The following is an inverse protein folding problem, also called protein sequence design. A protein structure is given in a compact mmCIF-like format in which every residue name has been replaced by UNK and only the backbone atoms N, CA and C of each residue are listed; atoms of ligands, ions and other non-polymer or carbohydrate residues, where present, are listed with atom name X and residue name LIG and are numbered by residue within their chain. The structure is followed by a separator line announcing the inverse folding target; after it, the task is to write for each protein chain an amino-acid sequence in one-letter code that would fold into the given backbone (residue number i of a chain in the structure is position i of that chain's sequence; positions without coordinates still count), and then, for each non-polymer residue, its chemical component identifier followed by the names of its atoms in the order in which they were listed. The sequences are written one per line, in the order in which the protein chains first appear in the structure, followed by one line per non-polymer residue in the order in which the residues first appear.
data_IF_439063431441
#
_entry.id   IF_439063431441
#
_cell.length_a   1.000
_cell.length_b   1.000
_cell.length_c   1.000
_cell.angle_alpha   90.00
_cell.angle_beta   90.00
_cell.angle_gamma   90.00
#
_symmetry.space_group_name_H-M   'P 1'
#
loop_
_entity.id
_entity.type
_entity.pdbx_description
1 polymer ?
#
# COMPACT_ATOMS: atom_id res chain seq x y z
N UNK A 1 -10.10 22.82 11.84
CA UNK A 1 -11.08 21.99 12.07
C UNK A 1 -11.58 20.86 11.12
N UNK A 2 -12.26 21.22 9.79
CA UNK A 2 -12.19 20.46 8.47
C UNK A 2 -11.28 18.76 8.30
N UNK A 3 -9.79 19.50 8.55
CA UNK A 3 -8.36 18.66 8.53
C UNK A 3 -8.58 17.81 9.45
N UNK A 4 -8.22 18.07 10.63
CA UNK A 4 -8.61 17.81 12.05
C UNK A 4 -9.60 16.45 12.66
N UNK A 5 -10.80 16.83 11.36
CA UNK A 5 -12.00 16.30 11.52
C UNK A 5 -12.01 14.51 10.68
N UNK A 6 -11.33 14.93 9.51
CA UNK A 6 -10.96 13.83 8.25
C UNK A 6 -9.90 13.15 8.56
N UNK A 7 -8.83 13.56 9.52
CA UNK A 7 -8.16 12.58 10.18
C UNK A 7 -8.29 11.31 11.01
N UNK A 8 -9.38 12.44 12.44
CA UNK A 8 -9.97 11.58 13.07
C UNK A 8 -10.85 10.69 12.31
N UNK A 9 -11.63 10.64 11.21
CA UNK A 9 -12.55 9.98 10.68
C UNK A 9 -11.62 8.88 10.38
N UNK A 10 -10.42 8.91 9.49
CA UNK A 10 -9.30 7.86 8.77
C UNK A 10 -8.87 7.14 9.92
N UNK A 11 -8.14 7.93 10.61
CA UNK A 11 -7.57 7.00 11.69
C UNK A 11 -8.13 6.80 12.68
N UNK A 12 -9.41 6.99 12.99
CA UNK A 12 -9.90 6.82 14.33
C UNK A 12 -10.06 7.54 15.40
N UNK A 13 -10.99 7.64 16.04
CA UNK A 13 -11.18 8.97 16.88
C UNK A 13 -9.86 8.58 18.16
N UNK A 14 -9.87 6.97 18.63
CA UNK A 14 -9.02 6.95 19.63
C UNK A 14 -7.72 7.02 19.32
N UNK A 15 -7.03 7.30 18.05
CA UNK A 15 -5.75 7.84 17.92
C UNK A 15 -4.86 8.70 18.27
N UNK A 16 -4.03 8.60 18.59
CA UNK A 16 -3.45 9.39 19.74
C UNK A 16 -2.16 10.21 18.33
N UNK A 17 -2.92 11.16 17.98
CA UNK A 17 -2.06 11.71 16.65
C UNK A 17 -0.78 12.55 17.27
N UNK A 18 -0.86 12.74 18.33
CA UNK A 18 0.56 13.38 19.02
C UNK A 18 1.62 12.41 19.05
N UNK A 19 1.68 11.56 18.94
CA UNK A 19 2.42 10.23 18.75
C UNK A 19 2.67 9.29 17.44
N UNK A 20 3.73 9.95 16.79
CA UNK A 20 4.12 9.36 15.25
C UNK A 20 4.08 7.97 15.47
N UNK A 21 4.70 7.23 16.39
CA UNK A 21 5.03 5.61 16.00
C UNK A 21 2.91 5.06 15.82
N UNK A 22 2.36 5.64 16.72
CA UNK A 22 0.57 5.56 16.87
C UNK A 22 -0.19 5.63 15.75
N UNK A 23 0.11 6.80 15.04
CA UNK A 23 0.05 6.96 13.47
C UNK A 23 0.47 5.95 12.28
N UNK A 24 1.88 5.62 12.84
CA UNK A 24 2.34 4.93 11.78
C UNK A 24 1.41 3.39 12.26
N UNK A 25 1.64 3.22 13.02
CA UNK A 25 0.56 1.86 13.29
C UNK A 25 -0.61 2.03 12.65
N UNK A 26 -0.89 2.46 13.23
CA UNK A 26 -3.03 2.80 12.14
C UNK A 26 -3.08 2.68 10.68
N UNK A 27 -1.56 3.87 10.22
CA UNK A 27 -1.48 3.64 8.75
C UNK A 27 -1.39 2.56 8.12
N UNK A 28 -0.47 1.21 8.72
CA UNK A 28 -0.07 -0.22 9.01
C UNK A 28 -1.49 -0.70 8.56
N UNK A 29 -2.29 -0.54 9.65
CA UNK A 29 -3.98 -1.29 10.08
C UNK A 29 -5.01 -0.99 8.67
N UNK A 30 -4.73 0.17 9.09
CA UNK A 30 -5.83 0.62 7.74
C UNK A 30 -5.15 0.02 6.07
N UNK A 31 -4.19 -0.17 5.79
CA UNK A 31 -3.72 -0.42 4.65
C UNK A 31 -4.09 -1.70 4.92
N UNK A 32 -3.67 -2.80 6.10
CA UNK A 32 -4.36 -4.06 6.08
C UNK A 32 -5.72 -4.38 5.70
N UNK A 33 -6.66 -3.48 6.00
CA UNK A 33 -7.96 -3.66 6.09
C UNK A 33 -8.14 -3.40 4.37
N UNK A 34 -7.72 -2.59 4.10
CA UNK A 34 -7.74 -2.39 2.39
C UNK A 34 -7.33 -4.04 1.74
N UNK A 35 -6.42 -4.55 2.18
CA UNK A 35 -5.61 -5.82 1.69
C UNK A 35 -6.72 -6.62 1.76
N UNK A 36 -7.74 -7.08 2.81
CA UNK A 36 -8.38 -7.97 3.33
C UNK A 36 -9.91 -8.14 2.35
N UNK A 37 -9.76 -6.78 2.22
CA UNK A 37 -10.73 -6.75 0.97
C UNK A 37 -10.97 -7.90 -0.29
N UNK A 38 -10.25 -8.45 -0.17
CA UNK A 38 -9.72 -9.82 -1.21
C UNK A 38 -9.44 -11.26 0.14
N UNK A 39 -8.23 -10.69 0.93
CA UNK A 39 -7.38 -11.25 2.18
C UNK A 39 -8.28 -12.19 2.75
N UNK A 40 -9.86 -11.32 3.18
CA UNK A 40 -10.67 -11.91 4.24
C UNK A 40 -10.98 -13.49 4.01
N UNK A 41 -11.04 -14.06 2.47
CA UNK A 41 -11.77 -15.31 2.36
C UNK A 41 -10.25 -16.39 2.67
N UNK A 42 -9.28 -16.49 2.89
CA UNK A 42 -8.47 -16.56 2.58
C UNK A 42 -7.24 -16.45 4.36
N UNK A 43 -7.79 -15.46 4.94
CA UNK A 43 -6.91 -15.14 6.14
C UNK A 43 -6.73 -16.27 7.10
N UNK A 44 -7.24 -17.16 7.53
CA UNK A 44 -7.00 -18.65 8.20
C UNK A 44 -6.01 -19.47 7.43
N UNK A 45 -5.48 -19.22 6.60
CA UNK A 45 -4.50 -19.88 5.46
C UNK A 45 -3.15 -19.16 5.51
N UNK A 46 -3.10 -18.02 6.05
CA UNK A 46 -2.16 -16.94 6.19
C UNK A 46 -0.96 -18.33 7.24
N UNK A 47 0.35 -17.50 6.42
CA UNK A 47 1.13 -18.26 7.63
C UNK A 47 1.67 -17.67 8.41
N UNK A 48 1.05 -16.10 8.65
CA UNK A 48 1.26 -15.55 10.10
C UNK A 48 0.47 -14.25 10.51
N UNK A 49 -0.27 -14.24 11.66
CA UNK A 49 -1.57 -13.50 11.73
C UNK A 49 -1.43 -12.32 11.76
N UNK A 50 -2.00 -11.44 11.64
CA UNK A 50 -2.12 -9.79 11.30
C UNK A 50 -1.06 -9.30 12.22
N UNK A 51 -1.44 -9.52 13.90
CA UNK A 51 -0.30 -8.79 14.47
C UNK A 51 1.19 -8.80 13.74
N UNK A 52 1.52 -9.87 13.40
CA UNK A 52 3.05 -10.64 13.05
C UNK A 52 2.96 -9.84 11.67
N UNK A 53 2.43 -10.06 10.66
CA UNK A 53 2.32 -9.29 9.37
C UNK A 53 2.32 -7.46 9.93
N UNK A 54 1.83 -7.11 10.63
CA UNK A 54 1.76 -5.50 10.42
C UNK A 54 3.03 -5.24 11.62
N UNK A 55 3.36 -5.98 12.31
CA UNK A 55 5.03 -5.84 13.12
C UNK A 55 6.15 -6.01 12.07
N UNK A 56 6.22 -7.13 11.00
CA UNK A 56 7.00 -6.98 10.12
C UNK A 56 7.30 -5.48 9.17
N UNK A 57 6.23 -5.53 8.76
CA UNK A 57 5.52 -4.47 8.66
C UNK A 57 6.06 -2.96 8.68
N UNK A 58 5.90 -2.91 10.05
CA UNK A 58 6.59 -1.99 10.22
C UNK A 58 8.31 -1.52 10.50
N UNK A 59 8.28 -3.14 11.05
CA UNK A 59 9.86 -3.51 10.97
C UNK A 59 10.54 -3.05 9.79
N UNK A 60 10.11 -3.00 8.55
CA UNK A 60 10.88 -3.22 7.35
C UNK A 60 10.52 -1.51 6.92
N UNK A 61 9.20 -0.73 6.74
CA UNK A 61 9.44 0.60 6.71
C UNK A 61 10.24 1.23 7.75
N UNK A 62 11.00 1.02 8.66
CA UNK A 62 11.27 2.33 9.80
C UNK A 62 12.55 1.43 9.28
N UNK A 63 13.20 0.49 9.52
CA UNK A 63 14.62 -0.57 8.95
C UNK A 63 15.14 0.54 7.71
N UNK A 64 14.46 0.71 7.21
CA UNK A 64 14.76 1.28 5.45
C UNK A 64 14.24 2.90 5.60
N UNK A 65 14.04 3.43 6.53
CA UNK A 65 13.84 4.54 6.97
C UNK A 65 12.65 5.38 5.86
N UNK A 66 11.55 4.60 5.63
CA UNK A 66 10.57 4.90 4.92
C UNK A 66 10.61 5.34 3.47
N UNK A 67 11.99 4.55 3.63
CA UNK A 67 12.25 4.29 1.88
C UNK A 67 11.70 3.12 1.01
N UNK A 68 10.62 3.39 -0.18
CA UNK A 68 10.22 2.63 -0.75
C UNK A 68 10.84 1.73 -1.49
N UNK A 69 10.25 0.33 -1.58
CA UNK A 69 11.28 -0.77 -2.64
C UNK A 69 10.70 -1.34 -2.77
N UNK A 70 10.39 -2.18 -4.10
CA UNK A 70 9.59 -3.57 -4.19
C UNK A 70 10.01 -4.98 -3.44
N UNK A 71 11.77 -4.88 -3.05
CA UNK A 71 12.02 -5.82 -1.49
C UNK A 71 11.20 -6.05 -1.16
N UNK A 72 10.72 -4.45 -0.45
CA UNK A 72 9.92 -4.98 1.11
C UNK A 72 8.45 -5.88 0.51
N UNK A 73 7.88 -5.54 -0.45
CA UNK A 73 6.92 -6.39 -0.67
C UNK A 73 6.70 -7.95 -1.03
N UNK A 74 8.31 -7.96 -1.65
CA UNK A 74 8.45 -9.49 -1.66
C UNK A 74 9.02 -10.31 -0.40
N UNK A 75 9.33 -9.28 0.42
CA UNK A 75 10.00 -10.08 1.50
C UNK A 75 8.26 -10.07 2.63
N UNK A 76 7.81 -9.34 2.68
CA UNK A 76 6.38 -9.58 3.00
C UNK A 76 5.03 -10.45 2.75
N UNK A 77 5.41 -10.82 1.44
CA UNK A 77 4.37 -11.68 0.72
C UNK A 77 4.97 -12.81 1.26
N UNK A 78 6.12 -13.34 1.92
CA UNK A 78 6.24 -14.57 2.69
C UNK A 78 5.47 -14.78 3.88
N UNK A 79 5.46 -13.84 4.32
CA UNK A 79 4.02 -13.97 5.41
C UNK A 79 3.16 -14.35 5.21
N UNK A 80 2.53 -13.85 3.67
CA UNK A 80 1.35 -14.55 3.95
C UNK A 80 1.25 -16.08 3.48
N UNK A 81 2.24 -16.49 2.12
CA UNK A 81 1.86 -18.05 1.51
C UNK A 81 3.55 -17.48 0.42
N UNK A 82 3.89 -18.86 0.16
CA UNK A 82 4.94 -19.03 -0.70
C UNK A 82 4.43 -18.71 -2.17
N UNK A 83 3.58 -19.08 -2.35
CA UNK A 83 3.12 -18.55 -3.66
C UNK A 83 1.77 -18.50 -4.16
N UNK A 84 0.63 -19.32 -3.32
CA UNK A 84 -0.95 -18.61 -3.54
C UNK A 84 -1.71 -19.67 -2.55
N UNK A 85 -2.66 -19.22 -2.34
CA UNK A 85 -3.42 -19.73 -1.15
C UNK A 85 -4.63 -20.03 -2.10
N UNK A 86 -5.70 -20.87 -1.89
CA UNK A 86 -7.05 -21.19 -2.45
C UNK A 86 -6.56 -22.15 -4.13
N UNK A 87 -7.76 -22.58 -4.23
CA UNK A 87 -7.53 -23.86 -5.89
C UNK A 87 -8.14 -22.87 -6.89
N UNK A 88 -7.76 -23.74 -8.42
CA UNK A 88 -8.54 -23.23 -9.56
C UNK A 88 -8.25 -21.20 -9.86
N UNK A 89 -9.83 -21.28 -9.88
CA UNK A 89 -9.96 -19.45 -10.07
C UNK A 89 -10.15 -18.90 -8.47
N UNK A 90 -9.88 -19.35 -7.88
CA UNK A 90 -10.48 -19.02 -6.63
C UNK A 90 -9.13 -18.80 -5.51
N UNK A 91 -8.04 -18.27 -5.78
CA UNK A 91 -7.30 -18.39 -5.41
C UNK A 91 -6.54 -16.92 -5.19
N UNK A 92 -5.31 -16.25 -3.97
CA UNK A 92 -4.79 -15.30 -4.07
C UNK A 92 -3.11 -15.87 -4.33
N UNK A 93 -2.70 -14.83 -4.30
CA UNK A 93 -0.96 -14.65 -4.43
C UNK A 93 -0.23 -14.37 -3.18
N UNK A 94 0.62 -14.23 -2.73
CA UNK A 94 1.45 -13.93 -1.47
C UNK A 94 2.05 -12.03 -1.89
N UNK A 95 2.13 -12.21 -2.66
CA UNK A 95 2.62 -11.20 -3.63
C UNK A 95 1.42 -10.04 -3.95
N UNK A 96 0.48 -10.56 -4.71
CA UNK A 96 -0.69 -9.45 -4.64
C UNK A 96 -1.62 -9.05 -3.60
N UNK A 97 -1.32 -9.78 -2.23
CA UNK A 97 -1.73 -9.45 -0.97
C UNK A 97 -0.69 -7.92 -0.35
N UNK A 98 0.47 -8.70 -0.46
CA UNK A 98 1.63 -7.54 0.15
C UNK A 98 1.60 -6.58 -0.84
N UNK A 99 1.36 -6.37 -1.80
CA UNK A 99 1.74 -4.96 -2.64
C UNK A 99 0.53 -3.93 -2.25
N UNK A 100 -0.71 -4.48 -1.81
CA UNK A 100 -1.95 -4.20 -1.82
C UNK A 100 -1.41 -3.24 -0.16
N UNK A 101 -0.96 -4.40 0.63
CA UNK A 101 -0.72 -3.38 2.46
C UNK A 101 0.31 -2.41 1.56
N UNK A 102 1.72 -3.04 1.65
CA UNK A 102 2.70 -2.06 1.49
C UNK A 102 2.29 -0.34 0.53
N UNK A 103 1.76 -0.63 -0.60
CA UNK A 103 1.65 0.46 -1.43
C UNK A 103 0.21 1.44 -0.62
N UNK A 104 -0.67 0.27 0.05
CA UNK A 104 -1.14 1.02 0.56
C UNK A 104 -1.23 1.72 2.12
N UNK A 105 -0.07 1.43 2.71
CA UNK A 105 1.00 1.68 3.73
C UNK A 105 1.29 2.99 3.41
N UNK A 106 2.61 3.28 2.23
CA UNK A 106 3.13 4.01 1.92
C UNK A 106 2.18 5.28 1.23
N UNK A 107 1.04 5.12 0.56
CA UNK A 107 -0.11 6.05 0.46
C UNK A 107 -0.84 6.83 2.16
N UNK A 108 -0.95 5.87 3.24
CA UNK A 108 -1.40 6.44 4.20
C UNK A 108 0.25 7.31 4.68
N UNK A 109 1.15 6.79 5.28
CA UNK A 109 2.15 7.86 5.38
C UNK A 109 2.83 8.73 4.35
N UNK A 110 2.20 9.13 3.50
CA UNK A 110 1.96 10.31 2.68
C UNK A 110 1.21 11.20 3.04
N UNK A 111 -0.35 10.95 3.40
CA UNK A 111 -1.37 11.40 3.80
C UNK A 111 -1.03 12.39 5.14
N UNK A 112 -0.73 11.09 5.85
CA UNK A 112 -0.30 11.50 7.63
C UNK A 112 0.82 11.84 7.90
N UNK A 113 1.83 12.06 7.16
CA UNK A 113 3.24 13.11 6.75
C UNK A 113 3.19 14.04 7.94
N UNK A 114 2.88 14.84 7.91
CA UNK A 114 2.62 16.13 8.99
C UNK A 114 2.40 15.51 10.00
N UNK A 115 1.79 14.56 11.00
CA UNK A 115 1.36 13.88 12.03
C UNK A 115 2.93 13.13 12.43
N UNK A 116 3.54 12.29 11.54
CA UNK A 116 4.79 11.31 11.06
C UNK A 116 5.42 12.09 11.56
N UNK A 117 5.71 12.77 10.81
CA UNK A 117 7.35 13.73 10.63
C UNK A 117 7.62 15.07 11.07
N UNK A 118 6.77 15.52 12.42
CA UNK A 118 6.86 16.79 12.69
C UNK A 118 8.07 16.92 12.44
N UNK A 119 9.25 16.08 13.36
CA UNK A 119 10.44 17.08 13.40
C UNK A 119 11.58 16.24 12.69
N UNK A 120 11.06 16.26 11.92
CA UNK A 120 12.12 14.93 10.80
C UNK A 120 11.92 15.24 9.23
N UNK A 121 12.80 15.01 8.60
CA UNK A 121 12.84 15.10 7.12
C UNK A 121 11.57 14.31 6.32
N UNK A 122 10.58 14.85 5.41
CA UNK A 122 9.36 13.87 4.85
C UNK A 122 10.55 13.05 3.99
N UNK A 123 9.94 11.43 4.59
CA UNK A 123 10.82 11.17 3.04
C UNK A 123 10.27 11.10 1.81
N UNK A 124 11.00 10.86 0.98
CA UNK A 124 11.59 10.61 -0.52
C UNK A 124 10.12 9.64 -0.94
N UNK A 125 8.64 9.91 -1.45
CA UNK A 125 7.89 8.96 -2.05
C UNK A 125 7.86 9.10 -3.65
N UNK A 126 9.16 9.56 -4.33
CA UNK A 126 9.34 9.45 -5.80
C UNK A 126 8.86 8.23 -6.30
N UNK A 127 9.60 7.46 -5.48
CA UNK A 127 9.89 5.72 -5.97
C UNK A 127 8.72 4.87 -5.49
N UNK A 128 7.56 5.43 -4.79
CA UNK A 128 6.34 4.89 -4.57
C UNK A 128 5.56 4.24 -5.91
N UNK A 129 4.94 2.93 -5.73
CA UNK A 129 4.36 2.14 -6.29
C UNK A 129 2.89 2.84 -6.17
N UNK A 130 2.13 2.41 -7.11
CA UNK A 130 0.46 2.87 -7.00
C UNK A 130 -0.30 1.47 -6.44
N UNK A 131 -0.97 1.48 -5.60
CA UNK A 131 -1.98 0.55 -4.73
C UNK A 131 -2.55 0.14 -5.34
N UNK A 132 -2.07 -1.18 -6.29
CA UNK A 132 -3.31 -2.18 -7.22
C UNK A 132 -4.32 -2.36 -6.42
N UNK A 133 -5.73 -1.80 -7.10
CA UNK A 133 -7.06 -2.82 -6.79
C UNK A 133 -7.86 -3.13 -8.13
N UNK A 134 -9.38 -3.48 -8.26
CA UNK A 134 -9.78 -2.91 -9.26
C UNK A 134 -10.30 -2.18 -9.78
N UNK A 135 -10.16 -0.47 -9.19
CA UNK A 135 -10.85 0.11 -10.08
C UNK A 135 -9.84 1.00 -10.32
N UNK A 136 -8.23 0.78 -9.53
CA UNK A 136 -6.78 1.35 -10.54
C UNK A 136 -6.74 0.63 -11.91
N UNK A 137 -6.85 -0.99 -11.55
CA UNK A 137 -6.47 -1.60 -12.57
C UNK A 137 -7.77 -1.58 -13.98
N UNK A 138 -8.40 -1.31 -13.61
CA UNK A 138 -9.91 -0.36 -14.73
C UNK A 138 -9.83 0.72 -15.38
N UNK A 139 -9.76 1.68 -14.62
CA UNK A 139 -8.46 2.75 -14.76
C UNK A 139 -7.88 3.24 -15.61
N UNK A 140 -6.42 1.82 -14.94
CA UNK A 140 -5.36 1.92 -16.37
C UNK A 140 -5.86 0.93 -17.54
N UNK A 141 -6.81 0.27 -17.69
CA UNK A 141 -7.56 -0.35 -18.82
C UNK A 141 -6.30 -1.93 -18.87
N UNK A 142 -6.01 -1.88 -17.90
CA UNK A 142 -5.01 -3.31 -17.53
C UNK A 142 -5.90 -5.18 -17.44
N UNK A 143 -6.18 -5.47 -18.67
CA UNK A 143 -6.74 -6.33 -19.19
C UNK A 143 -6.17 -7.88 -18.54
N UNK A 144 -6.71 -8.28 -17.79
CA UNK A 144 -6.66 -10.21 -17.53
C UNK A 144 -6.02 -10.13 -16.23
N UNK A 145 -6.01 -9.10 -15.57
CA UNK A 145 -5.44 -8.96 -14.05
C UNK A 145 -6.61 -8.75 -13.65
N UNK A 146 -6.35 -9.38 -11.72
CA UNK A 146 -6.79 -9.34 -10.68
C UNK A 146 -5.58 -9.07 -9.61
N UNK A 147 -6.15 -7.95 -8.97
CA UNK A 147 -4.75 -7.30 -8.23
C UNK A 147 -3.90 -8.58 -6.74
N UNK A 148 -5.14 -9.12 -6.24
CA UNK A 148 -4.91 -10.33 -5.40
C UNK A 148 -4.28 -11.29 -6.08
N UNK A 149 -4.18 -11.56 -7.29
CA UNK A 149 -3.77 -12.67 -7.67
C UNK A 149 -2.55 -12.16 -8.51
N UNK A 150 -1.61 -11.01 -8.40
CA UNK A 150 -0.71 -10.63 -9.35
C UNK A 150 0.27 -10.99 -8.97
N UNK A 151 1.30 -12.15 -10.33
CA UNK A 151 3.19 -12.35 -9.66
C UNK A 151 3.51 -10.93 -9.56
N UNK A 152 4.88 -11.30 -9.05
CA UNK A 152 5.89 -9.96 -9.31
C UNK A 152 5.70 -9.80 -10.45
N UNK A 153 5.84 -10.05 -11.34
CA UNK A 153 6.07 -9.90 -12.96
C UNK A 153 5.13 -9.33 -13.79
N UNK A 154 3.58 -9.19 -12.96
CA UNK A 154 2.67 -8.73 -13.45
C UNK A 154 2.58 -7.62 -13.00
N UNK A 155 2.58 -7.85 -11.77
CA UNK A 155 2.83 -6.46 -10.85
C UNK A 155 3.85 -5.03 -11.52
N UNK A 156 5.41 -5.53 -12.03
CA UNK A 156 5.89 -4.40 -12.43
C UNK A 156 5.09 -4.02 -13.67
N UNK A 157 4.70 -4.79 -14.29
CA UNK A 157 3.62 -4.51 -15.92
C UNK A 157 3.19 -3.91 -15.79
N UNK A 158 2.09 -3.98 -14.33
CA UNK A 158 0.97 -2.94 -14.23
C UNK A 158 1.84 -1.37 -13.94
N UNK A 159 2.57 -2.00 -13.18
CA UNK A 159 3.41 -0.41 -12.44
C UNK A 159 4.01 0.74 -14.00
N UNK A 160 4.82 -0.45 -14.79
CA UNK A 160 5.30 -0.02 -16.25
C UNK A 160 4.53 0.84 -16.28
N UNK A 161 3.21 0.34 -16.85
CA UNK A 161 1.58 0.73 -17.50
C UNK A 161 1.03 1.98 -17.12
N UNK A 162 0.86 2.26 -15.59
CA UNK A 162 1.07 3.31 -14.77
C UNK A 162 1.79 4.41 -15.02
N UNK A 163 3.47 4.12 -15.07
CA UNK A 163 4.23 5.24 -15.68
C UNK A 163 3.81 5.95 -16.73
N UNK A 164 3.67 5.21 -17.79
CA UNK A 164 3.72 5.64 -19.77
C UNK A 164 2.28 6.55 -19.01
N UNK A 165 1.20 6.17 -18.08
CA UNK A 165 0.13 6.94 -18.39
C UNK A 165 0.54 8.63 -17.71
N UNK A 166 1.48 8.03 -16.82
CA UNK A 166 1.43 8.99 -15.48
C UNK A 166 2.29 10.43 -16.77
N UNK A 167 3.04 9.73 -17.10
CA UNK A 167 4.35 10.56 -18.24
C UNK A 167 3.42 11.44 -19.47
N UNK A 168 2.74 10.77 -19.46
CA UNK A 168 1.10 11.13 -20.98
C UNK A 168 0.56 12.11 -20.40
N UNK A 169 0.64 12.81 -19.00
CA UNK A 169 -0.14 13.74 -18.46
C UNK A 169 0.48 14.57 -17.73
N UNK A 170 0.17 16.27 -17.40
CA UNK A 170 0.77 17.13 -17.11
C UNK A 170 0.03 17.09 -15.52
N UNK A 171 1.23 16.61 -14.89
CA UNK A 171 0.65 16.42 -13.19
C UNK A 171 1.63 18.36 -12.62
N UNK A 172 0.32 18.40 -11.81
CA UNK A 172 1.11 19.40 -10.51
C UNK A 172 1.97 18.86 -9.91
N UNK A 173 2.43 19.93 -9.33
CA UNK A 173 4.17 20.02 -8.80
C UNK A 173 3.85 18.53 -7.42
N UNK A 174 2.61 18.83 -6.77
CA UNK A 174 2.85 17.89 -5.52
C UNK A 174 2.66 16.18 -6.12
N UNK A 175 1.83 15.98 -7.34
CA UNK A 175 1.52 15.02 -8.13
C UNK A 175 3.00 14.09 -8.22
N UNK A 176 3.32 15.09 -9.07
CA UNK A 176 5.26 14.58 -9.61
C UNK A 176 6.18 14.01 -8.72
N UNK A 177 5.70 14.55 -7.41
CA UNK A 177 7.03 14.03 -6.28
C UNK A 177 6.42 12.56 -5.92
N UNK A 178 5.43 11.90 -6.21
CA UNK A 178 4.99 10.51 -5.89
C UNK A 178 4.96 9.71 -6.37
N UNK A 179 5.78 9.71 -7.90
CA UNK A 179 6.00 7.92 -8.77
C UNK A 179 4.37 7.80 -9.05
N UNK A 180 4.23 6.79 -8.99
CA UNK A 180 3.59 5.62 -9.35
C UNK A 180 2.37 5.93 -7.94
N UNK A 181 2.12 6.40 -7.56
CA UNK A 181 1.68 6.47 -6.01
C UNK A 181 0.92 7.56 -7.05
N UNK A 182 0.75 9.02 -7.45
CA UNK A 182 0.13 10.04 -7.62
C UNK A 182 -0.87 9.39 -8.32
N UNK A 183 -0.77 8.06 -9.38
CA UNK A 183 -1.97 7.45 -10.13
C UNK A 183 -3.20 6.94 -9.48
N UNK A 184 -3.09 6.82 -8.47
CA UNK A 184 -3.93 6.42 -7.00
C UNK A 184 -4.66 7.89 -6.74
N UNK A 185 -3.74 8.36 -6.25
CA UNK A 185 -4.55 10.38 -6.31
C UNK A 185 -5.61 10.71 -6.53
N UNK A 186 -5.28 10.37 -8.53
CA UNK A 186 -5.98 10.99 -8.99
C UNK A 186 -7.09 10.56 -9.48
N UNK A 187 -7.26 8.77 -8.97
CA UNK A 187 -8.08 8.02 -9.81
C UNK A 187 -9.21 6.80 -8.61
N UNK A 188 -8.54 7.12 -7.74
CA UNK A 188 -9.16 6.77 -6.07
C UNK A 188 -10.46 7.70 -5.92
#
# INVERSE_FOLDING_TARGET
MKKSFLESSVLGQSTNKCCPSEVIIKCIELAYSDMMTAGRYYSASFLNDKKEICSATNSAITESNFVFSRKIIKDISLLFCDNTIGNDNHYVTGFGLAQKLINMTFKYLYVFSDLIFVDKAIPDFSSCDCPLDSIIIKKAHIKDCVWSKLTEQQYLECQAKITELLNANSLDLELSKLGNLAYDFINW
#
